data_IF_286295259260
#
_entry.id   IF_286295259260
#
_cell.length_a   1.000
_cell.length_b   1.000
_cell.length_c   1.000
_cell.angle_alpha   90.00
_cell.angle_beta   90.00
_cell.angle_gamma   90.00
#
_symmetry.space_group_name_H-M   'P 1'
#
loop_
_entity.id
_entity.type
_entity.pdbx_description
1 polymer ?
#
# COMPACT_ATOMS: atom_id res chain seq x y z
N UNK A 1 7.33 -17.39 -26.95
CA UNK A 1 5.51 -17.59 -27.34
C UNK A 1 5.32 -18.05 -25.99
N UNK A 2 4.64 -17.08 -24.89
CA UNK A 2 4.73 -17.60 -23.45
C UNK A 2 2.86 -17.66 -23.64
N UNK A 3 3.00 -18.94 -23.28
CA UNK A 3 1.54 -19.55 -23.89
C UNK A 3 -0.03 -19.46 -22.59
N UNK A 4 -0.96 -18.95 -23.15
CA UNK A 4 -1.59 -18.93 -22.42
C UNK A 4 -2.58 -19.95 -21.65
N UNK A 5 -2.74 -19.88 -20.50
CA UNK A 5 -3.57 -20.61 -19.22
C UNK A 5 -3.89 -19.53 -18.18
N UNK A 6 -4.49 -18.64 -18.40
CA UNK A 6 -5.37 -17.83 -17.13
C UNK A 6 -7.01 -18.30 -17.37
N UNK A 7 -7.62 -19.48 -16.82
CA UNK A 7 -8.62 -19.67 -16.91
C UNK A 7 -9.41 -20.24 -15.53
N UNK A 8 -10.43 -19.54 -14.78
CA UNK A 8 -11.17 -20.39 -14.20
C UNK A 8 -10.72 -20.38 -12.87
N UNK A 9 -10.51 -19.11 -11.56
CA UNK A 9 -11.01 -19.96 -10.26
C UNK A 9 -11.04 -18.54 -9.68
N UNK A 10 -12.31 -17.88 -10.15
CA UNK A 10 -13.08 -16.50 -8.97
C UNK A 10 -14.83 -17.77 -9.11
N UNK A 11 -15.19 -18.49 -8.58
CA UNK A 11 -16.52 -18.54 -7.47
C UNK A 11 -16.31 -18.48 -6.30
N UNK A 12 -17.21 -17.74 -5.78
CA UNK A 12 -18.04 -17.65 -4.79
C UNK A 12 -17.11 -17.45 -3.45
N UNK A 13 -17.71 -16.44 -3.28
CA UNK A 13 -17.54 -15.91 -1.64
C UNK A 13 -18.49 -14.87 -1.45
N UNK A 14 -19.75 -14.87 -1.16
CA UNK A 14 -20.52 -14.16 -1.34
C UNK A 14 -20.53 -14.10 1.07
N UNK A 15 -19.73 -13.71 1.31
CA UNK A 15 -19.94 -13.18 2.74
C UNK A 15 -21.01 -11.95 3.25
N UNK A 16 -21.78 -12.17 4.65
CA UNK A 16 -22.98 -11.97 4.78
C UNK A 16 -22.00 -10.82 5.34
N UNK A 17 -22.44 -8.88 5.25
CA UNK A 17 -21.82 -8.11 6.25
C UNK A 17 -23.37 -8.00 6.43
N UNK A 18 -23.76 -7.99 8.13
CA UNK A 18 -24.03 -7.14 8.98
C UNK A 18 -24.06 -5.91 9.24
N UNK A 19 -24.69 -5.41 8.83
CA UNK A 19 -25.25 -3.98 8.44
C UNK A 19 -25.61 -3.21 9.97
N UNK A 20 -24.80 -2.80 11.14
CA UNK A 20 -24.72 -2.10 11.52
C UNK A 20 -24.88 -0.32 11.54
N UNK A 21 -26.42 -0.10 11.76
CA UNK A 21 -27.30 1.24 10.91
C UNK A 21 -26.59 2.40 12.22
N UNK A 22 -25.42 3.32 12.13
CA UNK A 22 -25.34 4.06 12.83
C UNK A 22 -26.09 5.31 12.36
N UNK A 23 -27.42 5.68 12.81
CA UNK A 23 -27.97 7.35 12.07
C UNK A 23 -27.05 8.39 12.75
N UNK A 24 -27.13 9.28 11.23
CA UNK A 24 -26.54 10.86 11.79
C UNK A 24 -24.94 11.42 11.46
N UNK A 25 -24.34 11.23 10.36
CA UNK A 25 -23.16 12.24 9.89
C UNK A 25 -23.08 11.96 8.43
N UNK A 26 -24.11 13.09 7.83
CA UNK A 26 -24.31 13.71 6.58
C UNK A 26 -22.72 14.30 6.48
N UNK A 27 -21.50 13.92 6.65
CA UNK A 27 -20.44 14.58 6.12
C UNK A 27 -20.62 14.94 4.87
N UNK A 28 -21.19 16.12 3.97
CA UNK A 28 -21.49 16.06 2.49
C UNK A 28 -19.72 15.76 1.96
N UNK A 29 -19.34 14.97 0.96
CA UNK A 29 -18.18 15.32 0.22
C UNK A 29 -18.07 16.59 -0.01
N UNK A 30 -17.21 17.39 0.89
CA UNK A 30 -16.66 18.43 0.64
C UNK A 30 -15.86 18.38 -1.08
N UNK A 31 -16.15 17.83 -1.63
CA UNK A 31 -15.18 18.31 -3.19
C UNK A 31 -15.05 19.55 -3.11
N UNK A 32 -13.62 19.72 -2.31
CA UNK A 32 -12.52 20.65 -2.73
C UNK A 32 -12.53 20.53 -4.28
N UNK A 33 -13.23 21.35 -5.09
CA UNK A 33 -13.01 21.59 -6.73
C UNK A 33 -11.58 21.75 -7.05
N UNK A 34 -10.32 21.18 -6.48
CA UNK A 34 -8.84 21.81 -7.07
C UNK A 34 -8.87 20.77 -8.10
N UNK A 35 -8.71 22.02 -8.81
CA UNK A 35 -9.06 22.02 -10.74
C UNK A 35 -7.04 22.09 -10.71
N UNK A 36 -6.84 21.66 -11.31
CA UNK A 36 -5.27 21.49 -11.44
C UNK A 36 -4.40 22.18 -12.71
N UNK A 37 -5.98 22.26 -13.67
CA UNK A 37 -5.88 23.01 -14.91
C UNK A 37 -6.27 24.35 -14.86
N UNK A 38 -5.62 25.13 -15.22
CA UNK A 38 -6.56 26.60 -15.51
C UNK A 38 -7.16 26.30 -16.72
N UNK A 39 -8.20 26.81 -16.94
CA UNK A 39 -8.90 27.08 -18.21
C UNK A 39 -8.04 27.36 -18.94
N UNK A 40 -8.02 26.83 -20.25
CA UNK A 40 -7.12 27.50 -21.67
C UNK A 40 -8.03 28.63 -21.95
N UNK A 41 -7.57 29.87 -21.91
CA UNK A 41 -8.28 30.79 -22.38
C UNK A 41 -8.16 30.58 -23.90
N UNK A 42 -8.80 30.53 -24.87
CA UNK A 42 -8.56 30.32 -25.97
C UNK A 42 -8.54 32.12 -26.92
N UNK A 43 -6.79 32.49 -26.59
CA UNK A 43 -6.62 33.62 -27.28
C UNK A 43 -6.04 34.00 -28.27
N UNK A 44 -6.66 33.56 -29.79
CA UNK A 44 -6.47 33.92 -30.87
C UNK A 44 -5.15 34.80 -30.99
N UNK A 45 -3.98 34.82 -31.58
CA UNK A 45 -3.42 36.14 -32.09
C UNK A 45 -3.32 36.03 -33.86
N UNK A 46 -4.04 37.63 -33.83
CA UNK A 46 -4.75 37.89 -35.14
C UNK A 46 -2.39 38.66 -35.72
N UNK A 47 -1.76 37.34 -36.66
CA UNK A 47 -0.73 38.09 -37.24
C UNK A 47 -0.96 39.18 -38.07
N UNK A 48 -2.05 38.88 -38.97
CA UNK A 48 -2.45 40.32 -40.07
C UNK A 48 -2.49 41.41 -39.27
N UNK A 49 -3.97 41.71 -38.47
CA UNK A 49 -4.44 42.48 -37.80
C UNK A 49 -3.06 43.43 -37.08
N UNK A 50 -1.70 42.24 -36.49
CA UNK A 50 -0.77 43.25 -35.86
C UNK A 50 0.42 43.69 -36.92
N UNK A 51 1.01 43.07 -38.02
CA UNK A 51 1.12 43.72 -39.37
C UNK A 51 0.24 44.66 -39.83
N UNK A 52 0.13 45.00 -40.14
CA UNK A 52 -1.09 46.18 -40.40
C UNK A 52 -0.98 47.22 -39.71
N UNK A 53 -1.22 46.76 -38.29
CA UNK A 53 -1.16 48.13 -36.88
C UNK A 53 0.15 49.04 -37.07
N UNK A 54 1.66 47.86 -37.26
CA UNK A 54 2.67 48.14 -37.54
C UNK A 54 3.43 49.37 -38.69
N UNK A 55 2.13 48.61 -40.07
CA UNK A 55 2.30 49.27 -41.46
C UNK A 55 1.86 51.02 -41.32
N UNK A 56 0.62 51.08 -40.37
CA UNK A 56 -0.04 52.23 -39.85
C UNK A 56 0.61 53.05 -39.19
N UNK A 57 1.91 52.61 -38.31
CA UNK A 57 2.82 53.26 -37.31
C UNK A 57 4.32 53.49 -38.33
N UNK A 58 4.02 53.44 -39.45
CA UNK A 58 5.04 53.87 -40.55
C UNK A 58 6.22 53.12 -40.75
N UNK A 59 6.36 51.47 -40.60
CA UNK A 59 6.90 50.24 -40.98
C UNK A 59 6.36 50.45 -42.42
N UNK A 60 7.75 49.66 -43.08
CA UNK A 60 7.34 48.90 -44.33
C UNK A 60 7.02 47.24 -44.03
N UNK A 61 6.24 46.62 -45.07
CA UNK A 61 5.68 45.15 -45.12
C UNK A 61 6.33 44.73 -44.95
N UNK A 62 8.17 44.41 -45.20
CA UNK A 62 8.98 43.35 -44.77
C UNK A 62 9.53 43.87 -43.55
N UNK A 63 9.53 44.60 -42.65
CA UNK A 63 10.07 45.48 -41.30
C UNK A 63 8.70 44.92 -40.18
N UNK A 64 7.58 44.87 -40.65
CA UNK A 64 6.77 44.30 -39.89
C UNK A 64 6.07 43.08 -39.98
N UNK A 65 6.29 42.27 -41.15
CA UNK A 65 6.67 40.88 -40.94
C UNK A 65 7.58 40.61 -40.32
N UNK A 66 8.90 41.25 -40.37
CA UNK A 66 10.35 40.09 -39.68
C UNK A 66 10.24 40.69 -38.43
N UNK A 67 9.35 42.09 -37.74
CA UNK A 67 9.26 41.73 -36.11
C UNK A 67 7.89 40.78 -35.67
N UNK A 68 6.97 40.27 -36.47
CA UNK A 68 6.10 39.43 -36.55
C UNK A 68 7.05 37.84 -36.40
N UNK A 69 7.68 37.08 -37.59
CA UNK A 69 8.03 36.24 -37.15
C UNK A 69 9.24 36.26 -35.71
N UNK A 70 9.98 37.56 -35.80
CA UNK A 70 10.92 37.25 -34.39
C UNK A 70 9.62 36.93 -32.93
N UNK A 71 8.71 37.70 -33.25
CA UNK A 71 7.52 37.99 -32.08
C UNK A 71 7.09 36.32 -31.85
N UNK A 72 6.97 35.53 -33.05
CA UNK A 72 6.38 34.21 -33.02
C UNK A 72 7.68 33.30 -32.57
N UNK A 73 8.88 33.47 -32.95
CA UNK A 73 10.08 32.57 -32.35
C UNK A 73 9.93 32.87 -31.05
N UNK A 74 10.15 34.37 -30.28
CA UNK A 74 9.76 34.26 -28.71
C UNK A 74 8.69 33.86 -27.90
N UNK A 75 7.57 33.81 -28.71
CA UNK A 75 6.31 32.94 -28.05
C UNK A 75 6.34 31.66 -27.84
N UNK A 76 7.10 31.18 -29.08
CA UNK A 76 7.12 29.39 -29.32
C UNK A 76 8.46 28.73 -28.04
N UNK A 77 8.71 29.57 -27.95
CA UNK A 77 10.21 29.16 -26.94
C UNK A 77 9.45 29.49 -25.76
N UNK A 78 8.50 31.10 -25.39
CA UNK A 78 7.99 30.90 -24.09
C UNK A 78 6.77 29.58 -23.57
N UNK A 79 6.25 28.83 -24.97
CA UNK A 79 5.22 28.48 -24.48
C UNK A 79 5.75 26.67 -23.93
N UNK A 80 7.37 26.66 -24.98
CA UNK A 80 7.99 25.34 -24.56
C UNK A 80 8.78 25.62 -23.21
N UNK A 81 9.09 26.48 -23.01
CA UNK A 81 9.52 26.61 -21.68
C UNK A 81 8.47 26.44 -20.40
N UNK A 82 7.35 27.37 -20.51
CA UNK A 82 6.13 27.16 -19.62
C UNK A 82 5.95 25.43 -19.48
N UNK A 83 5.99 24.60 -20.84
CA UNK A 83 5.21 23.52 -20.80
C UNK A 83 6.19 22.14 -20.31
N UNK A 84 7.31 22.79 -20.48
CA UNK A 84 8.39 22.26 -19.99
C UNK A 84 8.41 20.96 -18.77
N UNK A 85 8.22 21.54 -18.07
CA UNK A 85 7.72 20.77 -16.70
C UNK A 85 6.22 20.57 -16.14
N UNK A 86 5.35 21.02 -17.29
CA UNK A 86 4.11 20.44 -16.99
C UNK A 86 4.00 19.21 -17.70
N UNK A 87 3.00 18.20 -16.84
CA UNK A 87 2.64 16.86 -16.81
C UNK A 87 1.51 16.85 -17.43
N UNK A 88 1.36 15.94 -18.67
CA UNK A 88 -0.07 15.29 -18.97
C UNK A 88 -1.07 15.23 -18.50
N UNK A 89 -2.13 15.07 -18.41
CA UNK A 89 -3.26 14.54 -18.05
C UNK A 89 -3.27 12.83 -17.99
N UNK A 90 -2.46 12.57 -19.35
CA UNK A 90 -2.83 10.97 -19.58
C UNK A 90 -0.98 10.48 -18.96
N UNK A 91 -0.58 11.34 -18.51
CA UNK A 91 0.48 10.47 -17.98
C UNK A 91 0.56 10.71 -16.23
N UNK A 92 -0.56 11.57 -15.95
CA UNK A 92 -0.59 11.78 -14.13
C UNK A 92 -2.01 10.96 -14.41
N UNK A 93 -2.67 10.45 -15.14
CA UNK A 93 -3.90 9.42 -15.23
C UNK A 93 -2.94 7.87 -15.02
N UNK A 94 -1.98 7.75 -15.75
CA UNK A 94 -0.92 6.25 -16.16
C UNK A 94 -0.41 6.38 -14.71
N UNK A 95 0.26 7.48 -14.23
CA UNK A 95 0.94 7.02 -12.99
C UNK A 95 -0.04 6.87 -11.68
N UNK A 96 -1.29 7.54 -11.74
CA UNK A 96 -2.39 7.32 -10.38
C UNK A 96 -2.68 5.53 -11.11
N UNK A 97 -3.16 5.54 -12.23
CA UNK A 97 -3.28 3.92 -12.17
C UNK A 97 -1.95 3.16 -11.71
N UNK A 98 -1.00 3.20 -12.24
CA UNK A 98 0.37 2.56 -11.74
C UNK A 98 0.45 2.34 -9.92
N UNK A 99 0.12 3.11 -9.51
CA UNK A 99 -0.07 3.77 -7.76
C UNK A 99 -1.45 2.79 -7.35
N UNK A 100 -2.56 2.88 -8.05
CA UNK A 100 -3.79 2.03 -7.02
C UNK A 100 -3.04 0.31 -7.64
N UNK A 101 -2.44 0.21 -8.80
CA UNK A 101 -2.73 -1.53 -8.93
C UNK A 101 -1.19 -1.79 -7.70
N UNK A 102 -0.19 -1.02 -7.83
CA UNK A 102 0.67 -1.26 -6.94
C UNK A 102 0.64 -1.35 -5.32
N UNK A 103 -0.71 -0.43 -5.11
CA UNK A 103 -1.12 -0.49 -3.71
C UNK A 103 -1.70 -1.66 -3.68
N UNK A 104 -2.86 -2.50 -4.34
CA UNK A 104 -3.65 -3.48 -4.47
C UNK A 104 -2.75 -4.64 -4.74
N UNK A 105 -1.65 -4.69 -5.16
CA UNK A 105 -0.83 -5.82 -4.79
C UNK A 105 0.44 -6.00 -3.36
N UNK A 106 0.32 -4.73 -2.79
CA UNK A 106 1.40 -4.79 -1.62
C UNK A 106 -0.14 -5.23 -0.38
N UNK A 107 -1.07 -4.44 -0.72
CA UNK A 107 -1.89 -5.09 0.13
C UNK A 107 -2.59 -7.00 0.21
N UNK A 108 -1.93 -7.53 -0.93
CA UNK A 108 -2.25 -8.78 -1.21
C UNK A 108 -1.13 -9.43 -0.39
N UNK A 109 0.06 -8.55 -0.75
CA UNK A 109 1.56 -10.14 -0.16
C UNK A 109 1.63 -9.49 1.27
N UNK A 110 0.98 -8.31 1.57
CA UNK A 110 0.84 -8.20 3.40
C UNK A 110 -0.18 -8.79 3.96
N UNK A 111 -1.48 -9.35 3.27
CA UNK A 111 -2.54 -10.04 4.52
C UNK A 111 -1.79 -11.38 4.00
N UNK A 112 -1.13 -11.72 2.91
CA UNK A 112 -0.35 -13.28 2.34
C UNK A 112 0.87 -13.50 3.71
N UNK A 113 1.17 -12.63 4.10
CA UNK A 113 2.71 -12.83 4.89
C UNK A 113 1.62 -12.70 6.50
N UNK A 114 0.61 -11.71 6.74
CA UNK A 114 0.86 -12.09 8.05
C UNK A 114 -0.46 -12.94 8.55
N UNK A 115 -1.03 -13.86 7.36
CA UNK A 115 -1.59 -15.02 7.37
C UNK A 115 -0.80 -16.26 7.61
N UNK A 116 0.52 -16.00 7.19
CA UNK A 116 1.47 -16.90 6.95
C UNK A 116 2.19 -17.34 8.59
N UNK A 117 2.76 -15.32 9.23
CA UNK A 117 3.45 -15.56 10.38
C UNK A 117 1.93 -15.90 11.56
N UNK A 118 1.01 -15.36 11.04
CA UNK A 118 0.15 -15.76 12.45
C UNK A 118 -0.32 -17.68 12.53
N UNK A 119 0.37 -17.81 11.11
CA UNK A 119 -0.26 -19.56 11.19
C UNK A 119 0.99 -20.65 11.76
N UNK A 120 2.42 -19.76 11.49
CA UNK A 120 3.33 -20.25 12.39
C UNK A 120 3.65 -19.95 13.66
N UNK A 121 2.85 -18.46 14.19
CA UNK A 121 3.24 -18.22 15.48
C UNK A 121 1.90 -19.49 16.34
N UNK A 122 1.09 -19.58 15.69
CA UNK A 122 -0.11 -20.59 16.64
C UNK A 122 0.74 -21.97 16.57
N UNK A 123 1.38 -22.28 15.05
CA UNK A 123 2.18 -23.87 15.47
C UNK A 123 2.98 -23.56 16.53
N UNK A 124 3.71 -22.61 16.53
CA UNK A 124 5.33 -22.80 17.65
C UNK A 124 4.54 -22.50 19.21
N UNK A 125 3.19 -21.61 19.36
CA UNK A 125 2.29 -21.68 20.33
C UNK A 125 1.90 -23.59 21.07
N UNK A 126 1.34 -23.61 19.71
CA UNK A 126 0.73 -25.50 20.13
C UNK A 126 1.41 -26.33 20.22
N UNK A 127 3.00 -26.28 19.67
CA UNK A 127 4.43 -26.97 19.71
C UNK A 127 4.46 -26.82 21.63
N UNK A 128 4.63 -25.07 21.92
CA UNK A 128 5.24 -24.91 23.65
C UNK A 128 4.46 -25.17 24.24
N UNK A 129 3.06 -25.34 24.20
CA UNK A 129 2.22 -26.20 25.33
C UNK A 129 2.25 -27.46 25.16
N UNK A 130 2.52 -28.00 24.02
CA UNK A 130 3.07 -29.69 24.62
C UNK A 130 4.14 -29.80 25.18
N UNK A 131 5.09 -29.09 25.12
CA UNK A 131 6.42 -29.28 25.44
C UNK A 131 6.15 -28.88 27.36
N UNK A 132 5.65 -27.73 27.57
CA UNK A 132 4.97 -27.80 29.21
C UNK A 132 4.60 -28.31 29.46
N UNK A 133 3.68 -29.36 28.58
CA UNK A 133 3.06 -30.41 29.76
C UNK A 133 3.66 -31.82 29.97
N UNK A 134 4.73 -31.93 28.71
CA UNK A 134 5.69 -32.86 28.79
C UNK A 134 6.74 -32.59 29.76
N UNK A 135 6.76 -31.64 30.46
CA UNK A 135 7.96 -30.69 31.37
C UNK A 135 7.35 -30.89 32.68
N UNK A 136 5.62 -30.83 32.56
CA UNK A 136 5.38 -30.68 33.83
C UNK A 136 4.97 -32.40 34.27
N UNK A 137 4.40 -33.07 33.15
CA UNK A 137 4.46 -34.52 33.51
C UNK A 137 5.67 -35.03 33.93
N UNK A 138 6.71 -34.92 33.32
CA UNK A 138 8.60 -35.56 34.03
C UNK A 138 8.26 -34.79 35.35
N UNK A 139 8.53 -33.37 35.50
CA UNK A 139 8.31 -33.25 37.12
C UNK A 139 7.47 -34.14 38.14
N UNK A 140 6.20 -34.54 37.72
CA UNK A 140 5.27 -35.17 38.93
C UNK A 140 5.79 -36.73 39.04
N UNK A 141 6.51 -37.33 37.89
CA UNK A 141 7.04 -38.38 37.94
C UNK A 141 8.72 -38.52 38.83
N UNK A 142 9.53 -37.44 38.45
CA UNK A 142 10.67 -37.24 39.30
C UNK A 142 10.22 -36.98 40.88
N UNK A 143 9.03 -35.85 41.10
CA UNK A 143 8.47 -35.69 42.70
C UNK A 143 8.11 -37.24 43.42
N UNK A 144 7.39 -37.88 42.22
CA UNK A 144 6.51 -39.04 43.05
C UNK A 144 7.89 -40.13 43.42
N UNK A 145 8.71 -40.37 42.60
CA UNK A 145 9.96 -41.24 42.69
C UNK A 145 10.89 -40.66 43.86
N UNK A 146 11.31 -39.77 44.01
CA UNK A 146 11.93 -39.26 44.99
C UNK A 146 11.13 -39.27 46.13
N UNK A 147 10.04 -39.13 46.29
CA UNK A 147 9.24 -39.46 47.73
C UNK A 147 9.09 -41.12 48.08
N UNK A 148 9.18 -41.96 46.93
CA UNK A 148 9.33 -43.31 47.10
C UNK A 148 10.64 -43.43 47.63
N UNK A 149 11.73 -42.75 47.36
CA UNK A 149 13.14 -43.85 47.63
C UNK A 149 13.08 -42.52 49.13
N UNK A 150 12.92 -41.76 49.50
CA UNK A 150 12.58 -41.26 51.20
C UNK A 150 12.24 -42.00 51.71
N UNK A 151 10.82 -42.54 51.22
CA UNK A 151 10.00 -43.76 51.97
C UNK A 151 10.61 -44.86 52.21
N UNK A 152 11.42 -45.40 51.36
CA UNK A 152 12.06 -46.87 51.42
C UNK A 152 13.33 -46.57 52.34
N UNK A 153 13.92 -45.39 52.39
CA UNK A 153 15.18 -45.06 53.25
C UNK A 153 14.84 -45.04 54.65
N UNK A 154 13.54 -44.69 54.92
CA UNK A 154 12.72 -44.27 56.03
C UNK A 154 12.57 -45.82 56.85
N UNK A 155 12.02 -46.56 56.01
CA UNK A 155 11.42 -47.87 56.07
C UNK A 155 12.49 -48.57 56.45
N UNK A 156 13.42 -48.60 55.77
CA UNK A 156 14.97 -49.23 56.09
C UNK A 156 15.80 -48.89 57.39
N UNK A 157 15.77 -47.59 57.60
CA UNK A 157 16.19 -46.62 58.69
C UNK A 157 15.64 -47.62 60.04
N UNK A 158 14.08 -47.43 59.69
CA UNK A 158 13.38 -48.16 61.16
C UNK A 158 13.70 -49.65 61.33
N UNK A 159 13.62 -50.08 60.24
CA UNK A 159 14.07 -52.13 60.11
C UNK A 159 15.49 -52.14 60.82
N UNK A 160 16.71 -51.69 60.23
CA UNK A 160 17.68 -51.16 61.23
C UNK A 160 18.25 -52.05 62.47
N UNK A 161 17.40 -50.29 62.95
CA UNK A 161 17.24 -49.54 64.46
C UNK A 161 16.17 -51.06 65.18
N UNK A 162 15.38 -51.44 64.88
CA UNK A 162 14.11 -52.49 65.09
C UNK A 162 14.97 -53.82 65.26
N UNK A 163 15.82 -53.84 64.45
CA UNK A 163 16.98 -55.52 64.75
C UNK A 163 18.43 -55.57 65.10
N UNK A 164 18.66 -54.11 66.50
CA UNK A 164 19.43 -53.77 67.10
C UNK A 164 19.52 -53.76 67.99
N UNK A 165 17.79 -53.79 68.34
CA UNK A 165 17.23 -54.09 69.77
C UNK A 165 16.89 -55.26 70.02
#
# INVERSE_FOLDING_TARGET
MISATRLSLFRSFKSRSSTILHPGRNTLPFTRGFKTSRGLYDFHFDTHHFVQRLEREGLNRAQAEGIMSAMAEVIDESIRNMTSNMVTKADQEKHHYTQQVDFAQLKSELQLTEKNDLAMLKAENDRLVTDIEKLKQRLREEITRTQAGVRLDLNLEKRSNARAE
#
